data_IF_455248332651
#
_entry.id   IF_455248332651
#
_cell.length_a   1.000
_cell.length_b   1.000
_cell.length_c   1.000
_cell.angle_alpha   90.00
_cell.angle_beta   90.00
_cell.angle_gamma   90.00
#
_symmetry.space_group_name_H-M   'P 1'
#
loop_
_entity.id
_entity.type
_entity.pdbx_description
1 polymer ?
#
# COMPACT_ATOMS: atom_id res chain seq x y z
N UNK A 1 -14.93 36.05 35.16
CA UNK A 1 -14.46 35.19 35.93
C UNK A 1 -13.42 34.41 36.41
N UNK A 2 -13.60 34.26 37.67
CA UNK A 2 -12.05 34.04 38.21
C UNK A 2 -11.52 32.43 37.92
N UNK A 3 -10.33 32.26 37.49
CA UNK A 3 -9.02 31.11 37.26
C UNK A 3 -9.36 30.39 38.12
N UNK A 4 -10.36 29.33 38.26
CA UNK A 4 -10.19 28.69 39.47
C UNK A 4 -8.98 27.44 39.65
N UNK A 5 -8.13 27.83 40.56
CA UNK A 5 -6.71 26.78 40.29
C UNK A 5 -6.96 25.35 40.01
N UNK A 6 -6.07 24.84 39.25
CA UNK A 6 -6.39 23.30 38.77
C UNK A 6 -6.35 22.61 39.95
N UNK A 7 -7.20 21.65 39.86
CA UNK A 7 -7.36 20.40 40.61
C UNK A 7 -7.00 19.23 40.48
N UNK A 8 -6.45 18.78 41.48
CA UNK A 8 -5.89 16.96 40.95
C UNK A 8 -7.40 16.55 41.06
N UNK A 9 -7.60 15.80 40.38
CA UNK A 9 -8.78 15.22 40.45
C UNK A 9 -8.31 13.83 40.49
N UNK A 10 -7.84 13.31 42.05
CA UNK A 10 -8.18 11.58 42.46
C UNK A 10 -9.50 10.71 42.04
N UNK A 11 -8.92 9.50 42.37
CA UNK A 11 -9.70 8.23 42.42
C UNK A 11 -10.95 8.41 42.48
N UNK A 12 -10.94 9.47 43.81
CA UNK A 12 -12.48 10.04 44.48
C UNK A 12 -13.38 10.57 43.34
N UNK A 13 -12.47 11.81 42.41
CA UNK A 13 -13.00 12.14 41.03
C UNK A 13 -14.28 11.17 40.11
N UNK A 14 -13.02 10.42 39.96
CA UNK A 14 -13.63 9.04 39.08
C UNK A 14 -14.97 8.60 39.23
N UNK A 15 -15.56 8.73 40.31
CA UNK A 15 -16.92 8.86 41.53
C UNK A 15 -18.01 9.39 41.48
N UNK A 16 -17.28 10.30 41.99
CA UNK A 16 -17.85 12.09 42.21
C UNK A 16 -18.39 13.07 40.93
N UNK A 17 -17.62 12.97 40.30
CA UNK A 17 -17.70 13.66 38.91
C UNK A 17 -18.53 13.27 37.98
N UNK A 18 -19.88 13.95 37.45
CA UNK A 18 -21.02 13.33 36.73
C UNK A 18 -20.15 13.54 35.23
N UNK A 19 -20.23 12.27 34.48
CA UNK A 19 -19.37 12.49 33.08
C UNK A 19 -19.33 13.79 32.53
N UNK A 20 -18.36 13.97 32.80
CA UNK A 20 -17.69 15.72 31.73
C UNK A 20 -17.70 15.21 30.36
N UNK A 21 -19.22 15.24 29.70
CA UNK A 21 -19.21 14.25 28.63
C UNK A 21 -17.96 14.50 27.37
N UNK A 22 -17.26 15.22 27.64
CA UNK A 22 -15.67 15.37 26.31
C UNK A 22 -14.68 15.82 26.51
N UNK A 23 -13.80 15.14 27.35
CA UNK A 23 -12.23 15.84 27.48
C UNK A 23 -11.81 17.01 26.47
N UNK A 24 -11.52 18.28 26.59
CA UNK A 24 -10.50 19.35 26.24
C UNK A 24 -9.11 18.15 24.97
N UNK A 25 -8.94 19.05 24.29
CA UNK A 25 -8.33 18.57 23.06
C UNK A 25 -8.95 17.28 22.70
N UNK A 26 -9.52 16.61 22.50
CA UNK A 26 -10.08 15.20 22.46
C UNK A 26 -9.41 14.35 23.30
N UNK A 27 -9.23 14.47 24.63
CA UNK A 27 -8.49 13.91 25.52
C UNK A 27 -6.83 13.27 25.23
N UNK A 28 -6.07 13.83 23.69
CA UNK A 28 -4.81 14.61 23.99
C UNK A 28 -4.02 14.75 24.89
N UNK A 29 -3.02 14.31 25.08
CA UNK A 29 -2.42 14.76 26.10
C UNK A 29 -1.81 16.92 26.15
N UNK A 30 -1.87 18.30 26.86
CA UNK A 30 -1.64 19.06 26.56
C UNK A 30 -0.13 18.94 26.43
N UNK A 31 0.46 18.34 27.61
CA UNK A 31 2.05 18.78 27.53
C UNK A 31 2.66 17.69 26.55
N UNK A 32 2.59 16.89 25.95
CA UNK A 32 3.06 16.16 25.18
C UNK A 32 2.88 16.49 23.86
N UNK A 33 2.04 17.49 23.57
CA UNK A 33 1.58 18.04 22.22
C UNK A 33 2.62 19.74 22.19
N UNK A 34 2.86 20.23 23.07
CA UNK A 34 3.33 21.31 23.35
C UNK A 34 4.79 21.25 23.39
N UNK A 35 5.36 19.68 23.61
CA UNK A 35 7.09 19.05 23.54
C UNK A 35 7.01 18.78 22.09
N UNK A 36 5.95 18.36 21.17
CA UNK A 36 5.98 18.04 19.58
C UNK A 36 6.70 19.39 18.74
N UNK A 37 6.70 18.96 18.09
CA UNK A 37 7.14 19.87 16.63
C UNK A 37 6.08 20.16 15.68
N UNK A 38 4.86 20.60 16.37
CA UNK A 38 4.04 21.13 15.48
C UNK A 38 3.05 19.99 14.87
N UNK A 39 2.38 20.93 13.68
CA UNK A 39 1.05 20.00 13.59
C UNK A 39 1.29 18.82 12.74
N UNK A 40 2.37 18.78 12.28
CA UNK A 40 2.85 17.17 11.56
C UNK A 40 3.56 16.20 12.22
N UNK A 41 3.78 16.44 13.68
CA UNK A 41 4.39 15.63 14.28
C UNK A 41 2.97 14.76 15.43
N UNK A 42 2.87 13.74 14.74
CA UNK A 42 1.96 12.55 15.51
C UNK A 42 2.28 11.95 16.43
N UNK A 43 3.70 11.78 16.64
CA UNK A 43 4.66 11.36 17.47
C UNK A 43 4.29 11.84 19.06
N UNK A 44 3.95 13.33 18.95
CA UNK A 44 3.71 13.98 20.13
C UNK A 44 2.50 14.18 20.81
N UNK A 45 0.84 13.67 19.56
CA UNK A 45 -0.29 13.20 19.86
C UNK A 45 -0.78 12.26 20.47
N UNK A 46 -0.34 11.69 21.48
CA UNK A 46 -0.63 10.93 22.61
C UNK A 46 -2.00 10.98 23.34
N UNK A 47 -2.84 10.02 23.52
CA UNK A 47 -3.96 10.20 24.36
C UNK A 47 -3.79 10.10 25.72
N UNK A 48 -3.86 10.49 26.53
CA UNK A 48 -3.96 10.85 27.83
C UNK A 48 -4.98 9.58 28.61
N UNK A 49 -4.29 8.99 29.47
CA UNK A 49 -5.26 8.47 30.50
C UNK A 49 -6.12 8.63 31.29
N UNK A 50 -7.53 8.19 31.79
CA UNK A 50 -8.18 8.67 32.44
C UNK A 50 -7.50 8.71 34.10
N UNK A 51 -6.82 8.23 33.94
CA UNK A 51 -6.44 8.08 35.85
C UNK A 51 -5.64 8.87 35.98
N UNK A 52 -5.07 9.61 35.14
CA UNK A 52 -4.26 10.86 35.05
C UNK A 52 -4.87 12.27 34.51
N UNK A 53 -6.19 13.04 35.35
CA UNK A 53 -6.86 14.02 34.88
C UNK A 53 -6.38 15.22 35.79
N UNK A 54 -6.81 15.92 35.18
CA UNK A 54 -7.21 17.89 35.84
C UNK A 54 -7.90 18.26 35.67
N UNK A 55 -8.67 19.48 36.41
CA UNK A 55 -9.63 19.81 35.98
C UNK A 55 -9.02 21.82 36.25
N UNK A 56 -9.71 22.26 35.03
CA UNK A 56 -8.51 23.70 35.32
C UNK A 56 -9.64 24.45 34.46
N UNK A 57 -10.71 25.74 35.27
CA UNK A 57 -11.50 26.73 34.37
C UNK A 57 -12.32 25.66 33.36
N UNK A 58 -13.09 25.13 34.25
CA UNK A 58 -14.28 24.18 33.90
C UNK A 58 -13.95 23.34 33.04
N UNK A 59 -12.57 23.10 32.38
CA UNK A 59 -12.41 22.00 31.38
C UNK A 59 -11.70 20.93 31.88
N UNK A 60 -12.03 19.51 31.54
CA UNK A 60 -11.04 18.60 31.96
C UNK A 60 -9.82 18.24 30.89
N UNK A 61 -9.18 17.89 31.39
CA UNK A 61 -7.54 17.63 30.46
C UNK A 61 -7.41 16.17 30.93
N UNK A 62 -6.90 15.71 30.01
CA UNK A 62 -6.14 14.12 30.39
C UNK A 62 -4.77 14.11 29.87
N UNK A 63 -4.15 12.93 30.84
CA UNK A 63 -2.20 13.71 30.41
C UNK A 63 -1.79 11.88 30.25
N UNK A 64 -0.91 11.81 29.95
CA UNK A 64 -0.11 10.21 29.57
C UNK A 64 0.05 9.53 30.97
N UNK A 65 0.60 9.99 31.49
CA UNK A 65 1.52 9.82 32.81
C UNK A 65 1.36 11.13 34.25
N UNK A 66 1.13 10.57 35.40
CA UNK A 66 1.81 11.56 36.58
C UNK A 66 2.26 12.43 36.28
N UNK A 67 3.48 12.74 36.27
CA UNK A 67 4.85 13.48 35.48
C UNK A 67 4.51 14.23 34.53
N UNK A 68 3.55 14.26 33.74
CA UNK A 68 3.05 15.19 32.35
C UNK A 68 1.61 16.06 33.60
N UNK A 69 0.87 15.26 34.01
CA UNK A 69 -0.37 15.74 35.37
C UNK A 69 0.57 16.74 36.23
N UNK A 70 1.59 16.90 36.85
CA UNK A 70 2.40 17.69 37.10
C UNK A 70 3.08 18.49 36.96
N UNK A 71 3.28 18.34 35.76
CA UNK A 71 3.94 19.46 34.77
C UNK A 71 2.81 20.62 34.80
N UNK A 72 1.77 20.24 34.11
CA UNK A 72 0.56 21.32 34.10
C UNK A 72 -0.08 21.61 34.96
N UNK A 73 -0.39 20.59 36.22
CA UNK A 73 -0.80 21.79 37.37
C UNK A 73 0.39 22.69 38.01
N UNK A 74 1.50 22.83 37.35
CA UNK A 74 2.40 23.69 37.59
C UNK A 74 2.76 24.67 37.13
N UNK A 75 1.88 25.34 35.80
CA UNK A 75 1.81 26.11 34.80
C UNK A 75 0.86 26.06 33.91
N UNK A 76 -0.56 25.80 34.61
CA UNK A 76 -1.65 25.44 33.98
C UNK A 76 -1.59 26.33 31.96
N UNK A 77 -1.29 27.80 32.42
CA UNK A 77 -1.68 28.57 31.50
C UNK A 77 -1.19 28.78 29.76
N UNK A 78 0.11 27.86 29.88
CA UNK A 78 1.25 27.69 28.89
C UNK A 78 0.03 26.63 28.24
N UNK A 79 -1.00 25.33 28.78
CA UNK A 79 -1.20 24.57 27.92
C UNK A 79 -2.55 24.42 27.28
N UNK A 80 -3.36 25.12 28.07
CA UNK A 80 -4.84 25.85 28.23
C UNK A 80 -5.12 25.91 26.60
N UNK A 81 -4.85 26.97 26.20
CA UNK A 81 -5.19 27.59 24.63
C UNK A 81 -4.40 27.13 23.43
N UNK A 82 -3.97 25.91 23.78
CA UNK A 82 -3.57 25.18 22.59
C UNK A 82 -5.15 24.62 21.58
N UNK A 83 -4.67 24.24 20.15
CA UNK A 83 -5.76 23.78 19.24
C UNK A 83 -5.20 22.99 18.16
N UNK A 84 -5.94 21.59 18.19
CA UNK A 84 -5.44 20.94 17.91
C UNK A 84 -5.27 20.56 16.12
N UNK A 85 -4.19 19.97 15.28
CA UNK A 85 -4.27 20.51 14.16
C UNK A 85 -5.44 19.90 13.45
N UNK A 86 -6.04 20.02 12.46
CA UNK A 86 -7.40 19.59 11.37
C UNK A 86 -6.96 18.16 11.27
N UNK A 87 -6.11 17.75 11.25
CA UNK A 87 -5.58 16.34 10.77
C UNK A 87 -4.77 16.12 11.66
N UNK A 88 -5.79 14.88 12.24
CA UNK A 88 -4.96 13.77 13.34
C UNK A 88 -4.67 12.06 12.92
N UNK A 89 -4.05 11.72 13.85
CA UNK A 89 -3.83 10.23 13.72
C UNK A 89 -5.01 9.24 13.56
N UNK A 90 -5.16 9.08 12.92
CA UNK A 90 -6.69 7.61 12.82
C UNK A 90 -6.72 6.73 13.44
N UNK A 91 -7.46 7.69 14.24
CA UNK A 91 -8.12 5.96 15.47
C UNK A 91 -7.86 4.73 15.22
N UNK A 92 -7.22 3.98 15.16
CA UNK A 92 -7.74 2.80 15.29
C UNK A 92 -7.51 2.10 16.33
N UNK A 93 -9.24 1.66 16.41
CA UNK A 93 -10.16 1.76 17.56
C UNK A 93 -9.23 0.33 18.06
N UNK A 94 -9.44 0.20 19.47
CA UNK A 94 -8.86 -1.28 20.09
C UNK A 94 -9.36 -2.68 19.27
N UNK A 95 -10.50 -2.45 19.18
CA UNK A 95 -11.45 -3.65 18.57
C UNK A 95 -11.09 -4.10 17.23
N UNK A 96 -10.33 -3.04 16.37
CA UNK A 96 -10.03 -3.50 15.04
C UNK A 96 -8.76 -3.99 15.51
N UNK A 97 -7.61 -3.80 16.15
CA UNK A 97 -6.69 -4.16 16.40
C UNK A 97 -6.23 -5.93 16.44
N UNK A 98 -7.43 -6.32 17.59
CA UNK A 98 -7.50 -7.47 18.34
C UNK A 98 -7.85 -8.58 16.80
N UNK A 99 -8.69 -8.27 16.49
CA UNK A 99 -9.23 -9.29 14.70
C UNK A 99 -8.46 -8.78 13.68
N UNK A 100 -7.46 -7.99 13.49
CA UNK A 100 -7.01 -7.24 12.63
C UNK A 100 -6.88 -8.57 11.37
N UNK A 101 -5.40 -9.33 12.35
CA UNK A 101 -4.82 -10.48 11.76
C UNK A 101 -5.91 -11.54 10.97
N UNK A 102 -6.82 -12.18 11.71
CA UNK A 102 -7.78 -13.16 11.31
C UNK A 102 -8.85 -12.49 9.93
N UNK A 103 -9.51 -11.19 10.20
CA UNK A 103 -9.60 -9.94 8.96
C UNK A 103 -9.22 -10.38 8.19
N UNK A 104 -8.01 -10.29 8.01
CA UNK A 104 -7.31 -9.59 6.72
C UNK A 104 -7.17 -10.91 5.57
N UNK A 105 -6.83 -12.01 6.85
CA UNK A 105 -6.24 -13.18 6.20
C UNK A 105 -7.70 -14.18 5.41
N UNK A 106 -9.13 -13.90 6.28
CA UNK A 106 -10.59 -13.97 5.64
C UNK A 106 -10.75 -12.79 4.33
N UNK A 107 -10.35 -11.75 4.77
CA UNK A 107 -10.39 -11.16 3.18
C UNK A 107 -9.47 -10.79 2.43
N UNK A 108 -8.23 -11.28 1.91
CA UNK A 108 -7.31 -11.47 1.30
C UNK A 108 -7.03 -12.84 1.07
N UNK A 109 -6.80 -13.95 1.69
CA UNK A 109 -6.40 -15.46 1.28
C UNK A 109 -6.88 -15.78 -0.02
N UNK A 110 -8.04 -15.66 0.01
CA UNK A 110 -8.99 -16.38 -1.37
C UNK A 110 -8.47 -15.11 -2.95
N UNK A 111 -8.27 -13.69 -2.43
CA UNK A 111 -8.05 -13.09 -3.62
C UNK A 111 -6.68 -13.26 -4.02
N UNK A 112 -5.44 -13.36 -2.79
CA UNK A 112 -4.15 -13.64 -2.77
C UNK A 112 -3.85 -15.15 -3.35
N UNK A 113 -4.53 -16.14 -3.32
CA UNK A 113 -3.66 -17.47 -3.49
C UNK A 113 -4.32 -17.38 -5.27
N UNK A 114 -5.61 -17.57 -5.59
CA UNK A 114 -5.99 -16.85 -7.19
C UNK A 114 -5.01 -15.91 -7.74
N UNK A 115 -4.39 -14.92 -7.22
CA UNK A 115 -3.30 -13.80 -8.12
C UNK A 115 -1.88 -14.55 -7.81
N UNK A 116 -1.77 -15.03 -6.90
CA UNK A 116 -0.48 -15.75 -7.00
C UNK A 116 -0.07 -16.94 -7.80
N UNK A 117 -1.27 -17.51 -7.91
CA UNK A 117 -1.50 -18.59 -8.94
C UNK A 117 -1.32 -18.50 -10.64
N UNK A 118 -1.84 -17.29 -10.45
CA UNK A 118 -1.94 -16.49 -11.96
C UNK A 118 -0.31 -16.05 -12.45
N UNK A 119 0.00 -15.23 -11.58
CA UNK A 119 1.23 -14.92 -11.69
C UNK A 119 2.34 -16.08 -11.74
N UNK A 120 2.08 -17.23 -10.65
CA UNK A 120 3.06 -18.13 -11.38
C UNK A 120 3.16 -18.95 -12.69
N UNK A 121 2.04 -18.96 -13.22
CA UNK A 121 1.49 -19.56 -14.28
C UNK A 121 1.87 -18.50 -16.03
N UNK A 122 1.56 -17.07 -15.30
CA UNK A 122 2.69 -15.81 -15.96
C UNK A 122 3.29 -15.91 -16.78
N UNK A 123 4.16 -15.77 -15.54
CA UNK A 123 5.36 -15.25 -15.43
C UNK A 123 5.93 -13.91 -15.80
N UNK A 124 5.51 -12.92 -15.54
CA UNK A 124 5.45 -11.66 -16.46
C UNK A 124 7.03 -11.36 -16.09
N UNK A 125 7.58 -10.50 -16.85
CA UNK A 125 9.21 -10.34 -17.11
C UNK A 125 9.28 -8.93 -18.02
N UNK A 126 9.14 -7.66 -17.58
CA UNK A 126 9.40 -6.78 -18.18
C UNK A 126 10.72 -6.51 -18.89
N UNK A 127 10.95 -6.14 -20.34
CA UNK A 127 12.08 -6.04 -20.47
C UNK A 127 13.04 -4.85 -20.12
N UNK A 128 14.07 -5.05 -19.29
CA UNK A 128 15.02 -4.08 -18.92
C UNK A 128 14.75 -3.91 -17.75
N UNK A 129 13.91 -4.89 -17.23
CA UNK A 129 13.50 -3.94 -15.87
C UNK A 129 13.58 -5.35 -14.65
N UNK A 130 14.07 -5.44 -13.55
CA UNK A 130 13.61 -6.32 -13.03
C UNK A 130 12.91 -7.37 -12.36
N UNK A 131 12.74 -8.47 -12.64
CA UNK A 131 11.72 -9.31 -12.63
C UNK A 131 10.76 -9.65 -10.78
N UNK A 132 11.49 -8.94 -9.74
CA UNK A 132 10.48 -8.57 -8.55
C UNK A 132 9.50 -7.29 -9.05
N UNK A 133 9.99 -6.21 -9.57
CA UNK A 133 9.29 -4.95 -9.91
C UNK A 133 8.10 -5.34 -10.87
N UNK A 134 8.42 -6.02 -11.94
CA UNK A 134 7.37 -6.78 -13.17
C UNK A 134 6.69 -7.29 -12.40
N UNK A 135 6.52 -8.11 -10.95
CA UNK A 135 5.55 -8.93 -10.23
C UNK A 135 5.03 -8.58 -9.53
N UNK A 136 5.65 -7.45 -8.81
CA UNK A 136 4.61 -6.84 -7.88
C UNK A 136 4.10 -5.56 -8.78
N UNK A 137 4.45 -5.49 -9.86
CA UNK A 137 3.21 -4.43 -10.89
C UNK A 137 1.54 -5.26 -11.03
N UNK A 138 2.39 -6.30 -11.82
CA UNK A 138 1.63 -7.56 -12.02
C UNK A 138 0.20 -7.51 -11.04
N UNK A 139 1.01 -8.06 -10.12
CA UNK A 139 -0.10 -7.79 -8.52
C UNK A 139 -1.04 -6.70 -8.23
N UNK A 140 -0.47 -6.20 -8.56
CA UNK A 140 -0.89 -4.94 -8.11
C UNK A 140 -2.40 -4.18 -9.33
N UNK A 141 -1.86 -4.44 -10.27
CA UNK A 141 -2.76 -5.03 -11.69
C UNK A 141 -3.74 -5.74 -11.32
N UNK A 142 -3.45 -7.18 -11.04
CA UNK A 142 -4.81 -7.85 -10.42
C UNK A 142 -5.62 -7.69 -9.22
N UNK A 143 -5.13 -6.81 -8.22
CA UNK A 143 -5.66 -6.58 -6.99
C UNK A 143 -6.60 -5.37 -7.82
N UNK A 144 -6.24 -4.71 -8.21
CA UNK A 144 -6.94 -3.37 -9.03
C UNK A 144 -7.93 -3.98 -10.02
N UNK A 145 -7.83 -5.11 -10.41
CA UNK A 145 -9.08 -6.15 -11.30
C UNK A 145 -9.95 -6.89 -10.74
N UNK A 146 -10.01 -7.35 -9.20
CA UNK A 146 -10.56 -8.14 -8.41
C UNK A 146 -11.63 -7.04 -7.43
N UNK A 147 -11.22 -5.65 -7.05
CA UNK A 147 -11.54 -4.97 -6.48
C UNK A 147 -13.10 -4.53 -6.58
N UNK A 148 -14.20 -5.26 -5.22
CA UNK A 148 -15.14 -5.10 -5.61
C UNK A 148 -16.14 -3.90 -5.51
N UNK A 149 -15.11 -3.19 -4.72
CA UNK A 149 -15.14 -1.50 -4.76
C UNK A 149 -14.91 -0.30 -5.15
N UNK A 150 -14.70 -0.68 -6.42
CA UNK A 150 -14.21 -0.15 -7.76
C UNK A 150 -15.58 -0.09 -8.83
N UNK A 151 -16.14 1.27 -9.21
CA UNK A 151 -16.55 1.61 -10.67
C UNK A 151 -16.26 0.38 -11.50
N UNK A 152 -16.99 -0.18 -12.34
CA UNK A 152 -16.88 -0.90 -13.59
C UNK A 152 -16.00 -0.61 -14.68
N UNK A 153 -16.42 0.75 -14.81
CA UNK A 153 -15.25 1.69 -15.87
C UNK A 153 -14.18 1.28 -15.74
N UNK A 154 -13.52 1.94 -14.64
CA UNK A 154 -12.01 1.96 -14.07
C UNK A 154 -11.88 0.67 -13.23
N UNK A 155 -12.41 -0.43 -13.74
CA UNK A 155 -12.37 -2.08 -13.49
C UNK A 155 -11.73 -2.54 -14.63
N UNK A 156 -12.48 -2.12 -15.97
CA UNK A 156 -12.27 -2.39 -17.15
C UNK A 156 -11.18 -1.97 -17.86
N UNK A 157 -11.06 -0.54 -17.27
CA UNK A 157 -9.75 0.15 -17.36
C UNK A 157 -8.46 -0.12 -17.30
N UNK A 158 -8.50 -0.89 -15.76
CA UNK A 158 -6.90 -1.92 -15.62
C UNK A 158 -6.97 -3.60 -15.94
N UNK A 159 -8.39 -3.89 -16.25
CA UNK A 159 -8.33 -5.25 -16.90
C UNK A 159 -7.36 -4.62 -18.38
N UNK A 160 -7.45 -4.01 -19.28
CA UNK A 160 -7.10 -3.38 -20.24
C UNK A 160 -5.60 -2.95 -20.21
N UNK A 161 -5.28 -2.47 -19.04
CA UNK A 161 -3.78 -2.10 -18.97
C UNK A 161 -2.93 -3.76 -18.59
N UNK A 162 -3.70 -4.03 -17.62
CA UNK A 162 -2.97 -5.67 -17.82
C UNK A 162 -3.29 -6.02 -18.59
N UNK A 163 -3.53 -6.28 -19.82
CA UNK A 163 -3.48 -7.36 -20.71
C UNK A 163 -2.65 -6.51 -21.89
N UNK A 164 -2.13 -5.46 -21.72
CA UNK A 164 -1.36 -4.59 -22.25
C UNK A 164 0.14 -4.91 -21.99
N UNK A 165 0.07 -4.75 -20.78
CA UNK A 165 1.26 -4.86 -19.78
C UNK A 165 1.50 -6.49 -20.27
N UNK A 166 0.71 -7.65 -19.97
CA UNK A 166 0.96 -9.08 -20.37
C UNK A 166 1.78 -9.37 -21.21
N UNK A 167 1.01 -8.27 -22.44
CA UNK A 167 1.03 -8.60 -23.98
C UNK A 167 2.92 -8.26 -23.95
N UNK A 168 3.37 -6.83 -23.89
CA UNK A 168 4.39 -6.71 -23.52
C UNK A 168 4.92 -7.70 -22.95
N UNK A 169 5.14 -7.72 -22.09
CA UNK A 169 5.99 -9.06 -20.72
C UNK A 169 6.26 -10.63 -22.19
N UNK A 170 5.69 -10.74 -23.10
CA UNK A 170 5.21 -11.66 -24.01
C UNK A 170 6.09 -11.87 -24.71
N UNK A 171 6.27 -10.15 -25.05
CA UNK A 171 7.15 -9.35 -26.60
C UNK A 171 8.14 -10.42 -26.97
N UNK A 172 9.53 -10.69 -25.95
CA UNK A 172 10.55 -11.90 -26.14
C UNK A 172 10.08 -13.04 -26.53
N UNK A 173 9.30 -13.77 -25.66
CA UNK A 173 8.82 -15.04 -26.25
C UNK A 173 8.46 -15.36 -27.43
N UNK A 174 7.56 -14.30 -27.95
CA UNK A 174 6.82 -14.43 -29.35
C UNK A 174 7.98 -13.59 -30.12
N UNK A 175 8.69 -12.86 -30.29
CA UNK A 175 10.00 -12.77 -31.43
C UNK A 175 11.33 -14.22 -30.80
N UNK A 176 10.61 -14.94 -30.05
CA UNK A 176 11.94 -16.08 -29.78
C UNK A 176 11.55 -17.35 -30.74
N UNK A 177 9.94 -17.02 -30.98
CA UNK A 177 8.93 -18.16 -31.37
C UNK A 177 8.89 -17.80 -32.70
N UNK A 178 8.73 -16.75 -33.38
CA UNK A 178 8.53 -16.19 -35.25
C UNK A 178 10.06 -16.51 -35.49
N UNK A 179 11.46 -16.60 -34.83
CA UNK A 179 13.02 -16.29 -35.04
C UNK A 179 13.05 -18.19 -35.33
N UNK A 180 12.38 -18.80 -34.51
CA UNK A 180 13.01 -20.50 -34.15
C UNK A 180 12.00 -20.80 -35.79
N UNK A 181 12.34 -21.69 -36.66
CA UNK A 181 11.45 -22.71 -37.47
C UNK A 181 11.21 -23.70 -36.86
N UNK A 182 9.60 -24.39 -37.20
CA UNK A 182 8.55 -25.28 -36.32
C UNK A 182 10.07 -26.62 -36.75
N UNK A 183 11.04 -26.70 -37.35
CA UNK A 183 11.50 -27.76 -37.57
C UNK A 183 13.22 -27.95 -36.74
N UNK A 184 13.60 -26.60 -36.19
CA UNK A 184 14.65 -26.80 -35.23
C UNK A 184 14.89 -27.84 -34.31
N UNK A 185 14.81 -29.28 -34.65
CA UNK A 185 15.80 -30.33 -33.74
C UNK A 185 17.27 -29.80 -33.15
N UNK A 186 17.47 -28.80 -32.45
CA UNK A 186 18.60 -29.04 -31.73
C UNK A 186 18.57 -28.75 -30.44
N UNK A 187 17.95 -30.06 -29.85
CA UNK A 187 18.40 -30.16 -28.01
C UNK A 187 19.16 -31.34 -28.43
N UNK A 188 20.49 -31.34 -27.81
CA UNK A 188 21.36 -32.65 -27.57
C UNK A 188 20.73 -33.15 -26.82
N UNK A 189 20.90 -34.39 -27.03
CA UNK A 189 19.54 -35.89 -26.11
C UNK A 189 19.67 -35.97 -24.97
N UNK A 190 18.91 -35.22 -23.71
CA UNK A 190 18.93 -35.72 -22.55
C UNK A 190 17.53 -36.15 -22.36
N UNK A 191 18.15 -37.61 -22.35
CA UNK A 191 17.31 -38.67 -22.21
C UNK A 191 16.21 -38.52 -20.74
N UNK A 192 15.11 -38.21 -21.15
CA UNK A 192 14.47 -37.38 -19.83
C UNK A 192 12.84 -38.00 -20.29
N UNK A 193 12.20 -38.72 -19.97
CA UNK A 193 10.55 -39.14 -20.40
C UNK A 193 9.59 -38.05 -19.80
N UNK A 194 9.07 -37.57 -20.49
CA UNK A 194 7.88 -37.22 -20.25
C UNK A 194 6.89 -37.30 -21.59
N UNK A 195 6.36 -37.49 -21.42
CA UNK A 195 4.75 -37.59 -22.01
C UNK A 195 4.43 -36.47 -23.45
N UNK A 196 4.34 -36.68 -24.46
CA UNK A 196 4.01 -36.42 -25.47
C UNK A 196 2.12 -36.13 -25.19
N UNK A 197 1.56 -35.07 -25.08
CA UNK A 197 -0.04 -34.44 -24.89
C UNK A 197 -0.06 -33.87 -26.32
N UNK A 198 -0.97 -34.26 -27.21
CA UNK A 198 -0.56 -33.60 -28.47
C UNK A 198 -1.08 -32.08 -28.77
N UNK A 199 -0.64 -31.67 -29.68
CA UNK A 199 -0.29 -30.33 -30.22
C UNK A 199 -1.37 -30.60 -31.24
N UNK A 200 -2.47 -30.25 -31.70
CA UNK A 200 -3.02 -29.88 -32.75
C UNK A 200 -2.36 -28.54 -33.78
N UNK A 201 -2.05 -28.98 -34.59
CA UNK A 201 -1.03 -28.35 -35.35
C UNK A 201 -1.46 -27.45 -36.30
N UNK A 202 -1.96 -26.61 -35.81
CA UNK A 202 -1.91 -25.68 -36.88
C UNK A 202 -1.99 -24.34 -35.84
N UNK A 203 -0.32 -24.01 -35.88
CA UNK A 203 0.47 -22.63 -35.87
C UNK A 203 0.46 -22.33 -37.12
N UNK A 204 -0.31 -21.16 -37.84
CA UNK A 204 0.54 -20.42 -38.99
C UNK A 204 1.86 -19.92 -38.72
N UNK A 205 2.66 -19.74 -39.70
CA UNK A 205 3.69 -18.95 -39.96
C UNK A 205 3.15 -17.88 -39.77
N UNK A 206 3.93 -17.11 -38.98
CA UNK A 206 4.02 -14.91 -38.34
C UNK A 206 4.03 -14.83 -40.08
N UNK A 207 3.56 -13.46 -40.47
CA UNK A 207 3.74 -13.57 -41.51
C UNK A 207 4.97 -12.59 -41.69
N UNK A 208 5.61 -11.87 -42.49
CA UNK A 208 7.05 -11.05 -42.64
C UNK A 208 6.44 -10.18 -41.94
N UNK A 209 5.30 -9.32 -41.99
CA UNK A 209 5.12 -7.62 -41.57
C UNK A 209 4.60 -8.02 -39.72
N UNK A 210 4.44 -9.10 -39.61
CA UNK A 210 4.59 -9.57 -37.70
C UNK A 210 5.53 -9.58 -37.18
N UNK A 211 6.40 -10.07 -38.18
CA UNK A 211 8.06 -10.48 -37.55
C UNK A 211 8.79 -9.46 -37.37
N UNK A 212 8.33 -8.01 -38.58
CA UNK A 212 9.03 -6.89 -38.34
C UNK A 212 8.77 -6.13 -37.88
N UNK A 213 7.54 -6.28 -37.01
CA UNK A 213 6.32 -4.88 -35.95
C UNK A 213 6.64 -6.09 -34.93
N UNK A 214 7.45 -7.11 -34.71
CA UNK A 214 7.81 -7.80 -33.19
C UNK A 214 9.12 -7.50 -33.15
N UNK A 215 9.88 -6.66 -33.99
CA UNK A 215 11.35 -6.15 -34.09
C UNK A 215 11.37 -5.28 -33.61
N UNK A 216 10.51 -4.35 -34.42
CA UNK A 216 10.27 -2.63 -34.43
C UNK A 216 9.89 -2.66 -32.97
N UNK A 217 9.37 -2.99 -31.82
CA UNK A 217 8.53 -3.10 -30.87
C UNK A 217 9.80 -2.90 -29.98
N UNK A 218 10.65 -4.55 -30.20
CA UNK A 218 12.05 -4.91 -29.71
C UNK A 218 12.89 -3.77 -29.29
N UNK A 219 13.12 -3.37 -30.50
CA UNK A 219 14.10 -2.38 -30.91
C UNK A 219 13.97 -1.29 -29.97
N UNK A 220 12.45 -0.47 -30.15
CA UNK A 220 12.19 0.31 -29.77
C UNK A 220 12.17 0.08 -27.73
N UNK A 221 12.04 -0.93 -27.09
CA UNK A 221 12.51 -1.06 -25.53
C UNK A 221 14.26 -1.13 -25.95
N UNK A 222 14.98 -1.35 -26.61
CA UNK A 222 16.61 -2.19 -26.24
C UNK A 222 17.03 -1.15 -26.62
N UNK A 223 16.99 -0.39 -27.32
CA UNK A 223 17.93 1.03 -27.83
C UNK A 223 18.96 0.42 -28.75
N UNK A 224 19.78 1.94 -28.41
CA UNK A 224 21.33 1.05 -29.04
C UNK A 224 22.35 0.92 -27.62
N UNK A 225 22.09 1.57 -26.46
CA UNK A 225 23.06 1.28 -25.37
C UNK A 225 22.36 0.45 -24.25
N UNK A 226 23.11 -0.47 -23.68
CA UNK A 226 22.34 -0.77 -22.24
C UNK A 226 21.87 0.23 -21.28
N UNK A 227 22.21 1.18 -21.45
CA UNK A 227 21.31 2.27 -20.20
C UNK A 227 20.41 3.16 -21.03
N UNK A 228 20.31 3.41 -22.45
CA UNK A 228 19.48 3.60 -22.68
C UNK A 228 18.44 2.88 -22.77
N UNK A 229 18.75 1.77 -23.00
CA UNK A 229 17.37 0.88 -23.05
C UNK A 229 16.79 0.56 -21.88
N UNK A 230 17.58 0.41 -20.48
CA UNK A 230 16.79 0.74 -18.81
C UNK A 230 16.54 1.66 -18.50
N UNK A 231 16.61 3.31 -19.19
CA UNK A 231 15.75 4.10 -18.90
C UNK A 231 14.58 4.05 -19.63
N UNK A 232 14.65 3.85 -21.10
CA UNK A 232 13.54 4.06 -21.77
C UNK A 232 12.07 2.66 -21.27
N UNK A 233 13.04 1.93 -21.03
CA UNK A 233 12.02 0.92 -20.28
C UNK A 233 11.32 1.15 -19.35
N UNK A 234 12.35 1.60 -18.26
CA UNK A 234 11.72 2.81 -16.94
C UNK A 234 10.58 3.33 -17.08
N UNK A 235 11.14 4.57 -17.86
CA UNK A 235 10.10 5.65 -18.47
C UNK A 235 8.63 4.76 -18.23
N UNK A 236 8.80 3.86 -19.77
CA UNK A 236 7.64 3.19 -20.12
C UNK A 236 6.55 2.39 -18.73
N UNK A 237 7.66 1.86 -17.82
CA UNK A 237 7.55 1.03 -16.84
C UNK A 237 6.42 2.13 -15.83
N UNK A 238 6.99 3.06 -15.77
CA UNK A 238 7.10 4.27 -14.79
C UNK A 238 5.56 4.68 -15.16
N UNK A 239 5.09 5.14 -16.76
CA UNK A 239 4.13 5.88 -17.27
C UNK A 239 2.52 4.51 -16.65
N UNK A 240 2.75 3.62 -16.64
CA UNK A 240 1.84 2.31 -15.89
C UNK A 240 1.55 2.42 -14.63
N UNK A 241 2.02 3.73 -13.93
CA UNK A 241 2.06 3.53 -12.55
C UNK A 241 1.26 4.91 -12.54
N UNK A 242 1.63 5.75 -12.96
CA UNK A 242 1.55 7.12 -13.30
C UNK A 242 -0.72 7.68 -13.82
N UNK A 243 -0.98 6.28 -14.44
CA UNK A 243 -2.39 6.36 -15.30
C UNK A 243 -2.80 5.36 -14.37
#
# INVERSE_FOLDING_TARGET
MVPLAPVDASLLSLVSVADCNVPELKGYCPVTFQQGHGPQDWASLVRGHVFYRASYESKVFMFVSEAQRRRFLAEPVRYVNQHLPIKLPPEVADVLAKNYPGRLEQELSGLLNQTLLTLGSARPKYLCIDPRASACFFLALCFKTHAKKLPDRIRRHYETQRSTFEAECRLCKDLKRALTPVNASCGTPIKGIRAAKGIDNQQATPSHDDLEELRRRFDAVVGSTPSEARTRALERFLAYAQM
#
